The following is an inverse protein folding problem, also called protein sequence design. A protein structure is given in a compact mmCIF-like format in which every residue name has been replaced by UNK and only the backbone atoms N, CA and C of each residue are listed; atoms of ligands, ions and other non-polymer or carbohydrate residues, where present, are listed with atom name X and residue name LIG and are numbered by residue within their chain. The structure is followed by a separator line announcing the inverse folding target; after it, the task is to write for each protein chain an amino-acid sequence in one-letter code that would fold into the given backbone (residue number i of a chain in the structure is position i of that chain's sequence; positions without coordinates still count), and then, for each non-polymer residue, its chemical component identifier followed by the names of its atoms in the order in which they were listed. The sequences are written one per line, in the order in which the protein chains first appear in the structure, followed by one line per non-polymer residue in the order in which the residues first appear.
data_IF_109372215306
#
_entry.id   IF_109372215306
#
_cell.length_a   1.000
_cell.length_b   1.000
_cell.length_c   1.000
_cell.angle_alpha   90.00
_cell.angle_beta   90.00
_cell.angle_gamma   90.00
#
_symmetry.space_group_name_H-M   'P 1'
#
loop_
_entity.id
_entity.type
_entity.pdbx_description
1 polymer ?
#
# COMPACT_ATOMS: atom_id res chain seq x y z
N UNK A 1 12.30 7.04 -3.15
CA UNK A 1 12.65 6.29 -1.49
C UNK A 1 12.40 4.92 -1.56
N UNK A 2 11.02 4.38 -1.39
CA UNK A 2 10.25 2.85 -1.70
C UNK A 2 10.79 2.01 -2.71
N UNK A 3 11.41 2.60 -3.68
CA UNK A 3 12.40 2.04 -4.64
C UNK A 3 13.12 2.01 -4.51
N UNK A 4 14.32 2.98 -3.81
CA UNK A 4 15.34 2.90 -3.53
C UNK A 4 15.32 1.60 -2.28
N UNK A 5 14.71 1.70 -1.47
CA UNK A 5 14.43 0.53 -0.02
C UNK A 5 14.30 -1.01 -1.02
N UNK A 6 13.34 -1.00 -1.46
CA UNK A 6 13.21 -2.10 -2.45
C UNK A 6 14.43 -2.88 -3.43
N UNK A 7 15.13 -1.98 -3.65
CA UNK A 7 16.39 -2.01 -4.34
C UNK A 7 17.56 -2.33 -3.81
N UNK A 8 17.68 -1.35 -2.30
CA UNK A 8 19.03 -2.20 -1.85
C UNK A 8 18.65 -3.44 -0.87
N UNK A 9 17.16 -3.75 -0.87
CA UNK A 9 17.54 -5.48 -0.74
C UNK A 9 17.25 -6.11 -1.60
N UNK A 10 17.89 -5.57 -3.06
CA UNK A 10 17.85 -6.98 -3.73
C UNK A 10 16.94 -7.26 -4.78
N UNK A 11 15.82 -6.35 -4.91
CA UNK A 11 14.94 -6.51 -5.81
C UNK A 11 14.76 -5.81 -7.49
N UNK A 12 14.90 -6.53 -8.26
CA UNK A 12 13.91 -5.26 -9.58
C UNK A 12 12.95 -4.55 -9.47
N UNK A 13 13.51 -3.03 -9.12
CA UNK A 13 12.02 -2.17 -8.84
C UNK A 13 12.05 -1.80 -10.42
N UNK A 14 10.35 -1.73 -10.48
CA UNK A 14 10.09 -0.61 -11.88
C UNK A 14 8.63 0.09 -11.31
N UNK A 15 8.97 1.44 -11.58
CA UNK A 15 7.76 2.33 -11.45
C UNK A 15 6.55 1.62 -12.65
N UNK A 16 5.03 1.94 -11.99
CA UNK A 16 4.49 1.46 -12.61
C UNK A 16 2.98 1.97 -12.18
N UNK A 17 2.55 2.89 -12.99
CA UNK A 17 1.53 3.96 -13.22
C UNK A 17 0.08 3.16 -13.41
N UNK A 18 -0.92 3.40 -12.83
CA UNK A 18 -2.23 2.89 -13.35
C UNK A 18 -2.85 2.62 -14.44
N UNK A 19 -2.02 3.91 -15.23
CA UNK A 19 -2.28 3.84 -16.54
C UNK A 19 -1.86 2.83 -17.74
N UNK A 20 -0.13 2.29 -17.35
CA UNK A 20 0.17 1.14 -17.49
C UNK A 20 -0.60 -0.12 -17.28
N UNK A 21 -0.65 -0.17 -16.20
CA UNK A 21 -1.77 -1.72 -16.04
C UNK A 21 -3.03 -1.45 -16.82
N UNK A 22 -3.74 -0.43 -17.32
CA UNK A 22 -4.66 -0.30 -17.51
C UNK A 22 -4.62 -0.81 -19.37
N UNK A 23 -3.71 -0.76 -20.14
CA UNK A 23 -3.08 -0.86 -21.08
C UNK A 23 -2.31 0.16 -21.99
N UNK A 24 -1.52 0.64 -21.12
CA UNK A 24 -0.49 1.90 -21.35
C UNK A 24 0.72 0.86 -22.64
N UNK A 25 1.67 2.27 -22.85
CA UNK A 25 2.78 1.59 -23.65
C UNK A 25 3.51 0.41 -23.26
N UNK A 26 3.45 -0.04 -22.21
CA UNK A 26 4.81 -0.56 -21.29
C UNK A 26 4.22 -2.21 -21.55
N UNK A 27 3.00 -2.45 -21.26
CA UNK A 27 2.32 -3.68 -21.33
C UNK A 27 2.60 -4.79 -20.63
N UNK A 28 2.87 -3.85 -19.06
CA UNK A 28 2.81 -4.98 -17.68
C UNK A 28 1.52 -5.33 -17.52
N UNK A 29 1.39 -6.03 -17.06
CA UNK A 29 0.35 -6.88 -16.43
C UNK A 29 0.99 -7.34 -14.26
N UNK A 30 0.01 -6.49 -13.68
CA UNK A 30 0.67 -7.11 -12.45
C UNK A 30 0.22 -8.02 -11.91
N UNK A 31 -0.68 -8.83 -12.35
CA UNK A 31 -1.10 -10.19 -11.75
C UNK A 31 0.33 -11.33 -12.65
N UNK A 32 0.94 -11.32 -13.47
CA UNK A 32 1.89 -12.24 -14.36
C UNK A 32 3.34 -11.36 -14.44
N UNK A 33 3.61 -10.62 -14.39
CA UNK A 33 4.74 -9.60 -14.59
C UNK A 33 5.53 -9.49 -12.87
N UNK A 34 4.91 -9.66 -12.27
CA UNK A 34 5.88 -8.79 -10.43
C UNK A 34 5.63 -10.09 -9.51
N UNK A 35 6.36 -10.48 -8.66
CA UNK A 35 6.50 -11.30 -7.37
C UNK A 35 6.00 -10.05 -6.38
N UNK A 36 5.59 -8.95 -6.23
CA UNK A 36 5.64 -8.38 -5.33
C UNK A 36 4.82 -6.82 -6.04
N UNK A 37 3.82 -6.02 -4.65
CA UNK A 37 3.43 -4.72 -4.87
C UNK A 37 3.31 -3.67 -4.17
N UNK A 38 4.44 -2.72 -4.19
CA UNK A 38 4.53 -1.85 -3.26
C UNK A 38 4.20 -0.42 -3.21
N UNK A 39 2.60 -0.58 -2.77
CA UNK A 39 2.17 1.10 -2.67
C UNK A 39 2.66 2.16 -2.21
N UNK A 40 3.43 2.87 -2.52
CA UNK A 40 3.66 3.87 -1.84
C UNK A 40 2.82 5.34 -1.71
N UNK A 41 2.87 5.45 -0.39
CA UNK A 41 2.10 6.58 0.09
C UNK A 41 2.56 8.09 -0.72
N UNK A 42 1.39 8.64 -0.77
CA UNK A 42 1.70 9.91 -1.54
C UNK A 42 0.12 10.48 -1.58
N UNK A 43 -0.12 11.92 -1.76
CA UNK A 43 -1.41 12.83 -2.22
C UNK A 43 -1.88 12.24 -3.23
N UNK A 44 -2.56 10.68 -3.52
CA UNK A 44 -2.88 10.63 -5.15
C UNK A 44 -4.02 10.81 -5.39
N UNK A 45 -4.20 11.69 -6.37
CA UNK A 45 -5.69 12.33 -6.68
C UNK A 45 -5.65 14.18 -5.43
N UNK A 46 -4.72 14.63 -5.27
CA UNK A 46 -4.40 15.28 -3.78
C UNK A 46 -5.34 15.16 -3.05
N UNK A 47 -5.97 13.82 -2.26
CA UNK A 47 -7.36 13.84 -1.64
C UNK A 47 -8.33 14.53 -1.51
N UNK A 48 -8.74 14.81 -2.90
CA UNK A 48 -9.81 16.03 -3.93
C UNK A 48 -10.99 14.77 -3.31
N UNK A 49 -11.08 13.67 -3.45
CA UNK A 49 -12.08 13.08 -3.14
C UNK A 49 -12.43 11.95 -1.65
N UNK A 50 -11.26 12.75 -0.97
CA UNK A 50 -10.82 11.55 0.24
C UNK A 50 -9.58 10.73 0.17
N UNK A 51 -8.56 10.13 0.92
CA UNK A 51 -7.27 9.81 0.55
C UNK A 51 -7.85 7.96 0.13
N UNK A 52 -7.21 7.57 -0.75
CA UNK A 52 -6.70 6.35 -1.35
C UNK A 52 -8.49 6.16 -2.09
N UNK A 53 -9.38 7.26 -2.34
CA UNK A 53 -10.55 6.43 -2.61
C UNK A 53 -10.77 6.59 -4.22
N UNK A 54 -10.37 7.62 -4.89
CA UNK A 54 -10.12 7.64 -6.16
C UNK A 54 -9.19 6.36 -6.91
N UNK A 55 -8.03 6.04 -6.15
CA UNK A 55 -7.02 5.17 -6.42
C UNK A 55 -7.94 3.86 -6.27
N UNK A 56 -8.69 3.54 -5.50
CA UNK A 56 -9.55 2.38 -5.18
C UNK A 56 -10.42 1.94 -6.16
N UNK A 57 -10.96 3.41 -6.96
CA UNK A 57 -12.08 3.56 -7.41
C UNK A 57 -11.56 3.14 -9.44
N UNK A 58 -10.26 3.42 -9.60
CA UNK A 58 -9.78 3.10 -10.86
C UNK A 58 -9.27 1.72 -10.57
N UNK A 59 -8.48 1.27 -9.36
CA UNK A 59 -8.13 0.24 -9.05
C UNK A 59 -9.75 -1.19 -9.51
N UNK A 60 -10.93 -0.63 -9.27
CA UNK A 60 -11.88 -1.70 -9.15
C UNK A 60 -13.04 -1.04 -10.01
N UNK A 61 -13.19 -0.20 -10.55
CA UNK A 61 -14.62 0.26 -12.03
C UNK A 61 -13.71 -0.40 -13.26
N UNK A 62 -12.50 -0.68 -13.70
CA UNK A 62 -11.94 -0.98 -14.69
C UNK A 62 -11.97 -2.22 -14.49
N UNK A 63 -12.70 -3.05 -15.31
CA UNK A 63 -12.68 -4.70 -15.42
C UNK A 63 -12.15 -5.62 -15.55
N UNK A 64 -11.01 -5.01 -16.95
CA UNK A 64 -9.50 -5.48 -16.50
C UNK A 64 -8.43 -5.36 -15.79
N UNK A 65 -8.76 -4.28 -14.84
CA UNK A 65 -7.43 -3.89 -13.88
C UNK A 65 -8.08 -4.58 -12.74
N UNK A 66 -9.31 -4.65 -12.66
CA UNK A 66 -10.32 -5.24 -11.37
C UNK A 66 -9.68 -6.76 -11.40
N UNK A 67 -9.68 -7.74 -12.57
CA UNK A 67 -9.34 -8.78 -13.16
C UNK A 67 -7.57 -8.83 -12.73
N UNK A 68 -6.57 -8.09 -12.56
CA UNK A 68 -5.20 -8.67 -12.65
C UNK A 68 -5.02 -8.42 -10.94
N UNK A 69 -5.70 -7.38 -10.47
CA UNK A 69 -5.87 -6.61 -8.90
C UNK A 69 -5.94 -8.64 -8.41
N UNK A 70 -7.60 -9.01 -8.41
CA UNK A 70 -8.11 -10.38 -8.08
C UNK A 70 -7.19 -11.24 -7.70
N UNK A 71 -6.35 -11.76 -9.09
CA UNK A 71 -5.80 -12.73 -9.34
C UNK A 71 -4.32 -12.25 -9.09
N UNK A 72 -3.22 -11.41 -8.73
CA UNK A 72 -2.64 -11.18 -8.09
C UNK A 72 -2.77 -11.31 -6.46
N UNK A 73 -4.10 -10.50 -5.80
CA UNK A 73 -4.03 -10.92 -4.78
C UNK A 73 -4.55 -12.91 -4.13
N UNK A 74 -4.58 -13.43 -5.07
CA UNK A 74 -4.65 -14.62 -4.80
C UNK A 74 -4.12 -15.28 -4.83
N UNK A 75 -2.53 -15.10 -5.73
CA UNK A 75 -1.31 -15.68 -5.78
C UNK A 75 -0.93 -15.83 -4.25
N UNK A 76 -0.43 -17.22 -4.14
CA UNK A 76 0.24 -17.54 -2.49
C UNK A 76 1.92 -17.11 -3.12
N UNK A 77 2.53 -16.81 -4.00
CA UNK A 77 3.45 -16.75 -3.80
C UNK A 77 3.87 -15.15 -4.43
N UNK A 78 3.41 -14.64 -3.91
CA UNK A 78 3.05 -12.94 -4.24
C UNK A 78 2.93 -12.00 -2.64
N UNK A 79 3.59 -11.02 -2.99
CA UNK A 79 3.17 -9.69 -1.53
C UNK A 79 2.88 -8.99 -2.07
N UNK A 80 2.30 -8.07 -0.98
CA UNK A 80 2.00 -6.51 -1.42
C UNK A 80 2.45 -5.45 0.11
N UNK A 81 2.99 -4.43 -0.19
CA UNK A 81 3.17 -3.19 1.05
C UNK A 81 2.53 -2.41 0.92
N UNK A 82 2.38 -1.62 1.67
CA UNK A 82 0.88 0.10 1.86
C UNK A 82 1.49 0.96 3.02
N UNK A 83 2.69 1.88 2.28
CA UNK A 83 3.00 2.39 3.08
C UNK A 83 2.21 3.60 3.29
N UNK A 84 1.82 4.70 4.71
CA UNK A 84 0.84 5.77 4.83
C UNK A 84 -0.52 5.47 3.41
N UNK A 85 -1.23 6.48 2.99
CA UNK A 85 -1.96 6.20 1.99
C UNK A 85 -2.08 5.20 1.35
N UNK A 86 -1.09 4.22 0.89
CA UNK A 86 -0.74 2.88 0.68
C UNK A 86 -1.56 1.94 1.59
N UNK A 87 -1.43 1.92 2.53
CA UNK A 87 -1.91 1.26 3.93
C UNK A 87 -3.88 1.83 4.04
N UNK A 88 -3.98 2.95 3.24
CA UNK A 88 -5.70 2.73 3.24
C UNK A 88 -6.14 2.12 1.95
N UNK A 89 -5.13 2.37 0.82
CA UNK A 89 -5.53 1.65 -0.26
C UNK A 89 -5.72 0.20 -0.24
N UNK A 90 -4.85 -0.68 0.26
CA UNK A 90 -5.34 -1.61 1.46
C UNK A 90 -6.32 -2.42 1.56
N UNK A 91 -6.59 -0.99 3.37
CA UNK A 91 -8.06 -1.37 3.53
C UNK A 91 -8.72 -1.60 2.56
N UNK A 92 -9.01 -0.78 1.57
CA UNK A 92 -10.48 -0.21 0.71
C UNK A 92 -10.33 -1.55 -0.12
N UNK A 93 -9.23 -2.32 -0.75
CA UNK A 93 -8.91 -3.32 -1.57
C UNK A 93 -9.65 -4.55 -0.76
N UNK A 94 -9.12 -4.84 0.80
CA UNK A 94 -9.29 -5.84 1.21
C UNK A 94 -8.52 -6.88 1.11
N UNK A 95 -7.42 -6.31 0.81
CA UNK A 95 -5.47 -6.68 1.12
C UNK A 95 -4.99 -6.53 2.49
N UNK A 96 -5.78 -6.82 3.29
CA UNK A 96 -4.82 -6.65 5.07
C UNK A 96 -4.98 -8.36 5.38
N UNK A 97 -4.07 -8.42 5.95
CA UNK A 97 -4.46 -9.74 6.56
C UNK A 97 -5.66 -10.14 7.46
N UNK A 98 -5.90 -11.02 7.52
CA UNK A 98 -7.36 -11.50 8.05
C UNK A 98 -7.23 -11.38 9.42
N UNK A 99 -6.16 -11.44 10.03
CA UNK A 99 -5.44 -11.02 10.98
C UNK A 99 -5.88 -9.72 11.56
N UNK A 100 -5.83 -8.84 10.83
CA UNK A 100 -5.96 -7.36 11.02
C UNK A 100 -7.32 -7.05 10.95
N UNK A 101 -8.39 -7.72 10.73
CA UNK A 101 -9.63 -7.00 10.88
C UNK A 101 -9.92 -5.74 10.23
N UNK A 102 -11.41 -5.41 9.95
CA UNK A 102 -11.33 -4.17 9.64
C UNK A 102 -10.62 -3.11 9.72
N UNK A 103 -9.61 -2.64 9.33
CA UNK A 103 -9.01 -1.35 9.68
C UNK A 103 -9.43 0.01 8.94
N UNK A 104 -10.04 0.91 9.19
CA UNK A 104 -10.22 2.39 8.54
C UNK A 104 -9.84 3.05 9.13
N UNK A 105 -8.59 3.75 7.90
CA UNK A 105 -8.24 4.87 8.40
C UNK A 105 -8.57 6.60 8.47
N UNK A 106 -8.98 6.39 9.57
CA UNK A 106 -9.72 8.13 9.90
C UNK A 106 -8.88 9.02 10.62
N UNK A 107 -9.66 10.21 10.54
CA UNK A 107 -9.07 12.10 10.77
C UNK A 107 -8.14 11.70 11.79
N UNK A 108 -7.29 12.25 12.38
CA UNK A 108 -6.25 12.21 13.09
C UNK A 108 -7.36 12.82 14.24
N UNK A 109 -6.88 12.53 15.65
CA UNK A 109 -7.80 13.37 16.67
C UNK A 109 -7.65 14.81 16.72
N UNK A 110 -6.32 15.32 16.33
CA UNK A 110 -6.08 15.85 16.50
C UNK A 110 -6.80 17.31 15.57
N UNK A 111 -7.20 16.83 14.42
CA UNK A 111 -7.67 17.26 13.13
C UNK A 111 -6.35 18.04 12.70
N UNK A 112 -4.93 17.60 12.56
CA UNK A 112 -4.60 18.13 11.82
C UNK A 112 -3.44 17.06 11.21
N UNK A 113 -2.57 17.34 10.42
CA UNK A 113 -1.21 16.85 9.59
C UNK A 113 -0.63 16.24 10.89
N UNK A 114 0.24 15.00 11.16
CA UNK A 114 1.05 14.80 12.02
C UNK A 114 2.42 14.30 11.20
N UNK A 115 3.26 14.94 11.20
CA UNK A 115 5.03 14.40 10.99
C UNK A 115 6.03 14.18 12.23
N UNK A 116 6.13 13.03 12.89
CA UNK A 116 6.53 12.78 13.95
C UNK A 116 7.30 11.74 14.10
N UNK A 117 8.46 11.61 14.60
CA UNK A 117 9.51 9.91 14.59
C UNK A 117 8.60 9.74 15.73
N UNK A 118 7.70 8.15 15.83
CA UNK A 118 7.47 7.46 16.68
C UNK A 118 7.70 6.42 17.33
N UNK A 119 7.56 5.90 17.92
CA UNK A 119 8.20 4.66 18.99
C UNK A 119 7.36 3.23 17.92
N UNK A 120 7.39 2.45 17.63
CA UNK A 120 6.45 1.66 17.82
C UNK A 120 7.17 0.04 18.25
N UNK A 121 6.05 -0.82 18.32
CA UNK A 121 6.56 -2.16 19.01
C UNK A 121 5.73 -2.85 18.02
N UNK A 122 6.97 -3.96 17.46
CA UNK A 122 6.33 -5.12 16.84
C UNK A 122 5.73 -6.40 17.72
N UNK A 123 4.20 -6.48 17.03
CA UNK A 123 3.63 -7.87 17.80
C UNK A 123 4.71 -8.77 17.19
N UNK A 124 5.01 -9.58 18.76
CA UNK A 124 5.79 -11.37 17.97
C UNK A 124 4.50 -11.81 17.53
N UNK A 125 2.99 -11.86 17.53
CA UNK A 125 2.74 -12.92 16.64
C UNK A 125 2.46 -12.10 15.25
N UNK A 126 2.79 -11.33 14.74
CA UNK A 126 2.68 -11.11 12.98
C UNK A 126 4.29 -11.28 12.56
N UNK A 127 5.10 -11.43 13.28
CA UNK A 127 6.48 -11.91 12.76
C UNK A 127 6.73 -13.56 12.41
N UNK A 128 6.16 -14.21 11.41
CA UNK A 128 6.46 -15.50 11.51
C UNK A 128 7.95 -16.23 11.09
N UNK A 129 8.70 -15.07 11.83
CA UNK A 129 10.27 -15.29 11.89
C UNK A 129 10.80 -15.34 13.04
N UNK A 130 11.38 -15.89 14.04
CA UNK A 130 11.97 -16.43 15.14
C UNK A 130 12.93 -15.13 15.56
N UNK A 131 13.36 -13.93 14.72
CA UNK A 131 14.04 -12.43 14.89
C UNK A 131 12.71 -11.55 15.87
N UNK A 132 13.28 -11.92 17.53
CA UNK A 132 12.71 -11.50 18.27
C UNK A 132 13.07 -9.35 17.89
N UNK A 133 12.12 -9.07 17.17
CA UNK A 133 11.90 -7.87 16.56
C UNK A 133 12.08 -6.66 18.12
N UNK A 134 12.93 -5.96 18.04
CA UNK A 134 13.30 -4.88 19.40
C UNK A 134 12.53 -3.95 18.38
N UNK A 135 12.06 -3.06 19.33
CA UNK A 135 11.20 -2.34 18.29
C UNK A 135 11.94 -1.15 18.07
N UNK A 136 11.35 -0.43 17.17
CA UNK A 136 12.26 0.80 16.13
C UNK A 136 11.46 1.99 15.99
N UNK A 137 12.20 2.86 15.83
CA UNK A 137 11.55 4.39 15.53
C UNK A 137 11.65 4.21 13.76
N UNK A 138 10.29 4.57 13.83
CA UNK A 138 9.72 4.87 12.46
C UNK A 138 8.87 6.35 12.19
N UNK A 139 9.40 7.05 10.77
CA UNK A 139 8.64 8.11 10.33
C UNK A 139 7.39 8.15 10.43
N UNK A 140 6.41 8.51 10.93
CA UNK A 140 5.36 8.16 10.53
C UNK A 140 4.78 9.91 10.09
N UNK A 141 4.13 9.29 8.63
CA UNK A 141 3.81 10.74 8.13
C UNK A 141 2.36 10.25 7.90
N UNK A 142 1.52 10.81 8.75
CA UNK A 142 -0.41 10.66 8.43
C UNK A 142 -1.33 11.89 8.39
N UNK A 143 -1.45 12.13 6.92
CA UNK A 143 -1.75 13.49 6.88
C UNK A 143 -3.59 12.76 6.49
N UNK A 144 -4.75 13.55 6.82
CA UNK A 144 -6.10 13.61 6.23
C UNK A 144 -6.30 14.87 6.35
N UNK A 145 -6.84 15.41 5.10
CA UNK A 145 -7.36 16.66 4.85
C UNK A 145 -8.83 16.94 4.37
N UNK A 146 -9.52 17.89 5.18
CA UNK A 146 -10.42 18.48 5.18
C UNK A 146 -11.73 18.50 5.47
N UNK A 147 -11.95 19.27 6.32
CA UNK A 147 -13.50 19.31 7.00
C UNK A 147 -14.84 18.64 7.13
#
# INVERSE_FOLDING_TARGET
ELAACFFAAGFQVVDVSMSDLLGGFSGYRLDAHFAGAAFAGGFSFADALGAGKGWAAVATLAPKLRAQFDQFQRREDSFSLGICNGCQLLSRLGWLDDNAGKVHLEENKSGRFESRWVEVHLDPSICGTEEKGTGGQVPLLKGLGGS
#
